data_IF_189517233845
#
_entry.id   IF_189517233845
#
_cell.length_a   1.000
_cell.length_b   1.000
_cell.length_c   1.000
_cell.angle_alpha   90.00
_cell.angle_beta   90.00
_cell.angle_gamma   90.00
#
_symmetry.space_group_name_H-M   'P 1'
#
loop_
_entity.id
_entity.type
_entity.pdbx_description
1 polymer ?
#
# COMPACT_ATOMS: atom_id res chain seq x y z
N UNK A 1 39.59 -21.06 16.28
CA UNK A 1 38.71 -21.40 15.52
C UNK A 1 38.66 -20.52 14.25
N UNK A 2 38.32 -21.04 13.11
CA UNK A 2 37.98 -20.30 11.79
C UNK A 2 36.50 -20.42 11.46
N UNK A 3 36.32 -19.87 11.30
CA UNK A 3 34.38 -19.93 10.60
C UNK A 3 34.32 -21.13 9.79
N UNK A 4 35.05 -21.41 9.13
CA UNK A 4 35.52 -22.76 8.22
C UNK A 4 35.24 -23.67 8.54
N UNK A 5 35.83 -23.82 10.06
CA UNK A 5 35.82 -25.42 10.68
C UNK A 5 34.72 -25.44 11.63
N UNK A 6 33.81 -25.66 10.80
CA UNK A 6 31.93 -26.08 12.02
C UNK A 6 32.39 -27.94 12.10
N UNK A 7 32.20 -28.81 12.97
CA UNK A 7 32.93 -29.86 13.26
C UNK A 7 31.74 -30.46 13.96
N UNK A 8 30.55 -29.79 14.07
CA UNK A 8 29.57 -30.38 15.04
C UNK A 8 28.50 -30.78 13.94
N UNK A 9 27.81 -31.72 13.65
CA UNK A 9 26.78 -31.86 12.78
C UNK A 9 26.04 -33.03 13.46
N UNK A 10 24.38 -32.46 13.90
CA UNK A 10 23.32 -33.03 14.44
C UNK A 10 21.96 -33.40 13.04
N UNK A 11 21.31 -34.14 13.60
CA UNK A 11 20.08 -34.46 12.53
C UNK A 11 18.69 -34.08 12.95
N UNK A 12 18.08 -32.85 12.53
CA UNK A 12 16.66 -32.12 12.82
C UNK A 12 16.16 -32.99 12.16
N UNK A 13 14.84 -33.72 12.89
CA UNK A 13 13.39 -33.91 12.38
C UNK A 13 12.67 -32.94 12.61
N UNK A 14 12.25 -32.14 11.76
CA UNK A 14 11.09 -30.92 11.17
C UNK A 14 9.63 -32.20 10.93
N UNK A 15 8.96 -32.17 11.99
CA UNK A 15 7.53 -32.75 12.00
C UNK A 15 6.61 -31.57 11.13
N UNK A 16 6.45 -31.29 9.61
CA UNK A 16 6.04 -30.32 9.14
C UNK A 16 4.91 -30.93 8.13
N UNK A 17 3.42 -29.99 7.83
CA UNK A 17 2.34 -30.55 6.95
C UNK A 17 2.58 -29.65 5.74
N UNK A 18 3.51 -28.90 5.63
CA UNK A 18 4.25 -28.52 4.14
C UNK A 18 5.43 -29.58 3.31
N UNK A 19 5.13 -29.82 2.61
CA UNK A 19 5.70 -30.33 1.54
C UNK A 19 6.97 -29.83 1.30
N UNK A 20 8.01 -30.34 1.76
CA UNK A 20 9.34 -29.52 0.99
C UNK A 20 9.45 -29.18 -0.31
N UNK A 21 9.38 -27.77 -0.72
CA UNK A 21 9.23 -27.97 -2.01
C UNK A 21 10.57 -28.40 -2.55
N UNK A 22 10.64 -29.09 -3.62
CA UNK A 22 11.91 -29.39 -4.23
C UNK A 22 12.79 -28.51 -4.47
N UNK A 23 14.09 -28.36 -3.30
CA UNK A 23 14.96 -27.53 -3.25
C UNK A 23 14.86 -26.50 -4.54
N UNK A 24 14.56 -25.45 -4.28
CA UNK A 24 14.38 -24.15 -5.21
C UNK A 24 15.44 -24.18 -6.31
N UNK A 25 14.83 -24.52 -7.76
CA UNK A 25 15.01 -24.58 -9.03
C UNK A 25 16.56 -23.66 -8.44
N UNK A 26 18.07 -23.63 -8.79
CA UNK A 26 18.39 -23.21 -8.28
C UNK A 26 19.19 -22.37 -9.73
N UNK A 27 19.29 -23.03 -10.65
CA UNK A 27 19.19 -22.30 -12.04
C UNK A 27 17.92 -21.37 -12.08
N UNK A 28 16.42 -21.52 -11.88
CA UNK A 28 15.60 -20.65 -11.78
C UNK A 28 15.90 -19.51 -11.17
N UNK A 29 16.64 -19.58 -9.69
CA UNK A 29 17.10 -18.84 -8.81
C UNK A 29 18.19 -18.09 -8.85
N UNK A 30 19.32 -18.20 -9.62
CA UNK A 30 20.19 -17.69 -10.20
C UNK A 30 20.31 -16.46 -9.63
N UNK A 31 19.60 -15.52 -10.10
CA UNK A 31 19.48 -14.18 -9.45
C UNK A 31 19.68 -13.76 -7.92
N UNK A 32 18.93 -14.73 -7.19
CA UNK A 32 18.96 -14.96 -5.72
C UNK A 32 19.79 -15.07 -4.91
N UNK A 33 20.59 -16.64 -5.52
CA UNK A 33 21.86 -17.24 -5.23
C UNK A 33 22.97 -16.28 -5.14
N UNK A 34 23.20 -15.86 -6.56
CA UNK A 34 24.60 -15.02 -7.11
C UNK A 34 24.30 -14.24 -7.06
N UNK A 35 23.70 -12.65 -6.67
CA UNK A 35 23.11 -11.58 -6.91
C UNK A 35 24.45 -10.59 -7.34
N UNK A 36 24.59 -10.76 -8.82
CA UNK A 36 25.94 -9.76 -9.38
C UNK A 36 25.69 -8.19 -8.92
N UNK A 37 26.57 -7.49 -8.57
CA UNK A 37 26.83 -6.02 -7.94
C UNK A 37 26.27 -5.09 -8.99
N UNK A 38 25.29 -4.32 -8.84
CA UNK A 38 24.30 -3.62 -9.64
C UNK A 38 23.43 -4.53 -10.58
N UNK A 39 22.95 -5.73 -10.16
CA UNK A 39 22.12 -6.72 -10.78
C UNK A 39 20.77 -5.96 -10.08
N UNK A 40 19.80 -6.10 -11.19
CA UNK A 40 17.93 -5.82 -11.10
C UNK A 40 17.37 -6.97 -10.76
N UNK A 41 16.74 -7.18 -10.26
CA UNK A 41 15.86 -8.50 -10.23
C UNK A 41 14.19 -8.11 -10.90
N UNK A 42 14.06 -8.81 -12.14
CA UNK A 42 13.21 -8.67 -12.66
C UNK A 42 11.81 -9.56 -12.19
N UNK A 43 10.66 -8.80 -12.90
CA UNK A 43 9.84 -9.49 -12.03
C UNK A 43 9.72 -11.02 -12.54
N UNK A 44 9.84 -11.39 -13.42
CA UNK A 44 10.34 -12.98 -13.70
C UNK A 44 10.94 -13.48 -12.47
N UNK A 45 12.37 -13.07 -12.09
CA UNK A 45 12.81 -13.54 -11.42
C UNK A 45 12.22 -13.72 -9.35
N UNK A 46 11.37 -12.79 -9.45
CA UNK A 46 10.55 -12.54 -8.20
C UNK A 46 9.60 -13.38 -8.27
N UNK A 47 8.58 -13.38 -9.57
CA UNK A 47 7.88 -14.96 -9.55
C UNK A 47 8.58 -15.99 -9.64
N UNK A 48 9.41 -16.43 -9.74
CA UNK A 48 10.29 -18.12 -9.83
C UNK A 48 10.56 -18.28 -8.21
N UNK A 49 10.58 -16.98 -7.64
CA UNK A 49 11.02 -17.20 -6.33
C UNK A 49 9.76 -17.30 -5.71
N UNK A 50 8.47 -17.18 -6.14
CA UNK A 50 7.17 -16.46 -5.79
C UNK A 50 6.86 -18.18 -5.87
N UNK A 51 6.89 -18.86 -6.82
CA UNK A 51 6.44 -19.79 -7.35
C UNK A 51 5.00 -19.51 -7.77
N UNK A 52 4.58 -18.56 -8.30
CA UNK A 52 3.36 -17.90 -8.80
C UNK A 52 3.45 -16.63 -9.47
N UNK A 53 2.80 -16.63 -10.50
CA UNK A 53 2.78 -15.36 -11.09
C UNK A 53 2.13 -13.66 -10.15
N UNK A 54 3.03 -12.64 -10.51
CA UNK A 54 2.73 -11.54 -9.48
C UNK A 54 1.01 -11.03 -10.24
N UNK A 55 0.27 -10.86 -9.36
CA UNK A 55 -1.06 -9.81 -9.73
C UNK A 55 -0.74 -8.56 -10.80
N UNK A 56 -1.10 -8.50 -11.89
CA UNK A 56 -0.98 -7.29 -12.11
C UNK A 56 -0.67 -5.75 -12.13
N UNK A 57 0.22 -5.07 -11.71
CA UNK A 57 0.28 -3.73 -11.23
C UNK A 57 -0.78 -2.67 -11.74
N UNK A 58 -2.03 -2.34 -11.71
CA UNK A 58 -2.88 -1.79 -12.41
C UNK A 58 -3.19 -0.47 -11.73
N UNK A 59 -3.38 0.33 -12.07
CA UNK A 59 -3.80 2.20 -11.34
C UNK A 59 -5.00 1.65 -11.16
N UNK A 60 -5.27 1.84 -10.27
CA UNK A 60 -6.76 1.67 -9.60
C UNK A 60 -7.65 2.75 -10.14
N UNK A 61 -8.93 2.23 -10.84
CA UNK A 61 -9.97 3.15 -11.13
C UNK A 61 -11.00 3.01 -10.19
N UNK A 62 -11.90 3.86 -10.52
CA UNK A 62 -13.64 4.50 -9.99
C UNK A 62 -14.10 3.23 -9.74
N UNK A 63 -14.95 3.34 -9.13
CA UNK A 63 -15.58 1.74 -8.60
C UNK A 63 -14.86 0.32 -8.20
N UNK A 64 -13.57 0.39 -7.76
CA UNK A 64 -12.43 -0.72 -7.60
C UNK A 64 -11.50 -0.18 -6.30
N UNK A 65 -11.98 1.46 -5.89
CA UNK A 65 -10.83 2.43 -4.57
C UNK A 65 -11.69 1.47 -3.31
N UNK A 66 -10.22 1.35 -2.33
CA UNK A 66 -10.75 0.54 -1.54
C UNK A 66 -10.24 1.49 -0.42
N UNK A 67 -10.05 1.42 1.20
CA UNK A 67 -10.18 2.50 2.24
C UNK A 67 -8.21 2.43 2.43
N UNK A 68 -7.82 1.40 1.25
CA UNK A 68 -5.91 1.23 1.31
C UNK A 68 -5.51 1.86 -0.16
N UNK A 69 -6.70 2.40 -0.97
CA UNK A 69 -5.89 3.28 -2.06
C UNK A 69 -5.47 4.44 -1.71
N UNK A 70 -4.36 4.73 -2.17
CA UNK A 70 -4.00 5.87 -2.08
C UNK A 70 -4.91 7.22 -2.52
N UNK A 71 -5.14 8.60 -1.97
CA UNK A 71 -6.28 9.20 -2.16
C UNK A 71 -5.47 10.18 -3.63
N UNK A 72 -4.17 10.32 -3.72
CA UNK A 72 -3.57 10.30 -5.04
C UNK A 72 -4.14 9.53 -6.09
N UNK A 73 -4.17 8.63 -6.27
CA UNK A 73 -5.00 7.53 -7.21
C UNK A 73 -6.04 7.68 -7.76
N UNK A 74 -7.63 8.45 -6.52
CA UNK A 74 -8.42 8.58 -6.89
C UNK A 74 -8.75 9.71 -8.05
N UNK A 75 -7.90 10.10 -8.66
CA UNK A 75 -7.89 11.43 -9.88
C UNK A 75 -9.29 11.30 -11.13
N UNK A 76 -9.70 9.94 -10.86
CA UNK A 76 -10.87 9.81 -11.84
C UNK A 76 -11.95 10.55 -11.14
N UNK A 77 -12.69 10.35 -10.03
CA UNK A 77 -13.60 10.49 -8.86
C UNK A 77 -13.66 12.18 -8.36
N UNK A 78 -14.67 12.85 -9.16
CA UNK A 78 -14.74 14.47 -8.85
C UNK A 78 -14.62 14.26 -7.03
N UNK A 79 -15.05 13.37 -6.72
CA UNK A 79 -15.55 13.86 -4.77
C UNK A 79 -13.75 13.43 -4.06
N UNK A 80 -12.89 12.22 -4.76
CA UNK A 80 -12.16 12.73 -4.34
C UNK A 80 -10.85 13.36 -4.45
N UNK A 81 -10.55 13.98 -5.58
CA UNK A 81 -10.37 15.32 -5.86
C UNK A 81 -10.56 16.63 -5.02
N UNK A 82 -12.07 16.51 -4.96
CA UNK A 82 -11.93 18.07 -3.71
C UNK A 82 -11.71 17.63 -2.52
N UNK A 83 -11.70 16.12 -2.26
CA UNK A 83 -11.02 15.98 -0.79
C UNK A 83 -9.53 15.86 -0.71
N UNK A 84 -9.07 15.18 -1.92
CA UNK A 84 -7.06 15.44 -1.82
C UNK A 84 -7.18 17.19 -1.94
N UNK A 85 -7.59 18.32 -2.66
CA UNK A 85 -7.63 19.76 -2.84
C UNK A 85 -7.91 20.22 -1.45
N UNK A 86 -8.82 19.62 -0.33
CA UNK A 86 -9.20 20.06 0.99
C UNK A 86 -7.65 19.72 1.71
N UNK A 87 -7.43 18.05 1.71
CA UNK A 87 -6.43 17.61 2.36
C UNK A 87 -5.01 18.56 2.39
N UNK A 88 -4.90 18.91 0.73
CA UNK A 88 -3.46 19.30 0.02
C UNK A 88 -3.56 20.63 0.80
N UNK A 89 -4.20 21.44 0.53
CA UNK A 89 -4.41 22.76 1.50
C UNK A 89 -4.19 22.64 2.79
N UNK A 90 -4.53 21.94 3.32
CA UNK A 90 -4.35 21.23 5.06
C UNK A 90 -2.85 21.14 5.23
N UNK A 91 -2.11 20.50 4.50
CA UNK A 91 -0.62 19.89 4.10
C UNK A 91 0.11 21.41 3.81
N UNK A 92 -0.11 21.74 2.62
CA UNK A 92 0.63 23.12 2.36
C UNK A 92 0.68 24.12 3.49
N UNK A 93 -0.38 24.41 4.03
CA UNK A 93 0.00 25.00 5.73
C UNK A 93 0.49 24.78 6.80
N UNK A 94 0.29 23.54 6.54
CA UNK A 94 1.44 22.60 7.90
C UNK A 94 3.09 22.91 7.12
N UNK A 95 3.60 23.09 6.08
CA UNK A 95 4.83 22.86 5.65
C UNK A 95 5.26 24.08 5.44
N UNK A 96 4.15 25.38 5.04
CA UNK A 96 4.45 26.84 4.78
C UNK A 96 5.51 27.31 5.30
N UNK A 97 6.47 27.96 4.40
CA UNK A 97 7.86 28.32 4.57
C UNK A 97 9.38 27.26 4.69
N UNK A 98 8.74 25.92 4.55
CA UNK A 98 9.38 24.73 4.22
C UNK A 98 9.07 23.93 2.71
N UNK A 99 8.25 24.78 1.86
CA UNK A 99 7.91 23.73 0.73
C UNK A 99 8.77 23.40 -0.25
N UNK A 100 9.86 23.78 -0.56
CA UNK A 100 11.68 23.64 -0.96
C UNK A 100 12.22 23.35 -0.40
N UNK A 101 12.23 22.49 0.95
CA UNK A 101 12.80 21.80 2.25
C UNK A 101 12.67 20.39 1.73
N UNK A 102 14.11 19.73 2.07
CA UNK A 102 13.73 18.09 1.62
C UNK A 102 12.61 17.62 2.60
N UNK A 103 12.47 18.41 3.89
CA UNK A 103 11.00 17.77 4.71
C UNK A 103 9.73 18.00 3.88
N UNK A 104 9.66 19.29 3.70
CA UNK A 104 8.44 19.58 2.67
C UNK A 104 8.33 18.89 0.85
N UNK A 105 9.41 18.35 0.39
CA UNK A 105 9.23 17.28 -0.43
C UNK A 105 8.57 16.15 -0.11
N UNK A 106 9.01 15.69 1.06
CA UNK A 106 9.00 14.76 1.64
C UNK A 106 7.68 14.40 2.11
N UNK A 107 6.88 14.96 2.92
CA UNK A 107 5.69 15.68 3.26
C UNK A 107 5.06 15.40 1.98
N UNK A 108 4.74 16.45 0.45
CA UNK A 108 3.77 16.14 -0.08
C UNK A 108 3.90 14.88 -0.88
N UNK A 109 4.89 14.15 -1.23
CA UNK A 109 4.74 13.00 -1.43
C UNK A 109 4.08 11.76 -0.62
N UNK A 110 4.43 11.98 1.00
CA UNK A 110 3.42 11.29 1.81
C UNK A 110 2.18 11.55 1.72
N UNK A 111 1.70 12.85 1.65
CA UNK A 111 0.42 13.34 1.46
C UNK A 111 -0.43 12.48 -0.14
N UNK A 112 0.46 12.46 -0.96
CA UNK A 112 -0.16 11.94 -2.31
C UNK A 112 -0.10 10.44 -2.17
N UNK A 113 0.75 10.04 -1.25
CA UNK A 113 0.69 8.41 -1.03
C UNK A 113 -0.70 8.06 0.18
N UNK A 114 -1.06 8.67 0.67
CA UNK A 114 -1.52 8.64 1.91
C UNK A 114 -2.91 7.85 1.47
N UNK A 115 -3.29 6.86 2.28
CA UNK A 115 -4.15 5.72 1.88
C UNK A 115 -6.04 6.47 2.74
N UNK A 116 -6.54 6.11 1.67
CA UNK A 116 -8.23 6.90 2.30
C UNK A 116 -8.19 6.74 3.85
N UNK A 117 -8.15 5.63 4.36
CA UNK A 117 -8.20 5.37 5.80
C UNK A 117 -7.49 6.04 6.57
N UNK A 118 -6.18 6.52 6.31
CA UNK A 118 -5.55 7.44 7.50
C UNK A 118 -6.38 9.10 7.72
N UNK A 119 -7.24 9.35 7.23
CA UNK A 119 -8.23 10.67 7.50
C UNK A 119 -9.02 10.30 8.68
N UNK A 120 -9.30 8.85 9.00
CA UNK A 120 -9.76 8.34 10.30
C UNK A 120 -8.91 8.93 11.62
N UNK A 121 -7.87 8.88 11.28
CA UNK A 121 -6.53 8.48 12.48
C UNK A 121 -6.32 10.19 12.39
N UNK A 122 -6.17 11.01 11.37
CA UNK A 122 -5.93 12.49 11.50
C UNK A 122 -7.30 13.30 11.34
N UNK A 123 -8.34 12.97 11.05
CA UNK A 123 -9.76 13.74 10.84
C UNK A 123 -9.72 14.29 12.24
N UNK A 124 -9.40 14.23 13.20
CA UNK A 124 -10.02 14.53 14.75
C UNK A 124 -11.01 14.13 15.64
N UNK A 125 -11.84 13.35 15.13
CA UNK A 125 -12.64 12.43 15.35
C UNK A 125 -14.52 13.49 14.77
N UNK A 126 -13.57 14.52 13.66
CA UNK A 126 -14.91 14.77 12.65
C UNK A 126 -15.37 14.19 11.94
N UNK A 127 -14.48 12.85 11.43
CA UNK A 127 -15.49 12.14 10.83
C UNK A 127 -15.29 10.54 11.67
N UNK A 128 -16.12 9.90 11.59
CA UNK A 128 -16.21 8.70 11.98
C UNK A 128 -16.01 7.39 10.60
N UNK A 129 -15.98 5.80 11.27
CA UNK A 129 -16.11 4.81 10.15
C UNK A 129 -17.38 4.98 9.02
N UNK A 130 -18.37 5.12 9.30
CA UNK A 130 -19.52 5.14 8.64
C UNK A 130 -19.02 6.18 7.97
N UNK A 131 -19.07 7.64 8.03
CA UNK A 131 -18.43 8.63 7.15
C UNK A 131 -17.77 8.41 6.11
N UNK A 132 -16.64 7.71 6.55
CA UNK A 132 -16.04 7.44 5.24
C UNK A 132 -16.16 6.02 4.24
N UNK A 133 -16.92 5.46 5.18
CA UNK A 133 -17.30 4.46 4.27
C UNK A 133 -18.43 5.33 3.08
N UNK A 134 -19.47 5.49 3.43
CA UNK A 134 -20.09 6.42 3.17
C UNK A 134 -19.54 7.38 1.60
N UNK A 135 -18.50 7.48 2.38
CA UNK A 135 -17.95 8.83 0.79
C UNK A 135 -16.97 7.68 -0.04
N UNK A 136 -16.63 6.56 0.74
CA UNK A 136 -15.83 5.63 -0.35
C UNK A 136 -16.90 5.13 -1.54
N UNK A 137 -18.27 5.09 -1.06
CA UNK A 137 -19.35 4.73 -2.27
C UNK A 137 -19.45 5.65 -2.97
N UNK A 138 -19.64 6.78 -2.84
CA UNK A 138 -19.41 8.12 -3.39
C UNK A 138 -18.41 8.41 -4.24
N UNK A 139 -17.43 7.80 -3.97
CA UNK A 139 -16.03 8.07 -4.34
C UNK A 139 -16.08 6.93 -5.79
N UNK A 140 -16.72 5.82 -5.95
CA UNK A 140 -16.49 4.44 -6.50
C UNK A 140 -17.51 5.04 -7.04
N UNK A 141 -18.80 6.26 -7.12
CA UNK A 141 -19.51 6.40 -8.20
C UNK A 141 -20.89 6.43 -7.97
N UNK A 142 -21.05 5.75 -7.35
CA UNK A 142 -22.36 5.02 -6.63
C UNK A 142 -22.62 6.54 -5.51
N UNK A 143 -23.20 8.06 -6.02
CA UNK A 143 -23.33 9.09 -5.28
C UNK A 143 -24.37 8.94 -4.63
N UNK A 144 -25.59 8.91 -5.42
CA UNK A 144 -26.79 8.63 -4.60
C UNK A 144 -26.82 7.67 -3.18
N UNK A 145 -26.05 6.61 -3.28
CA UNK A 145 -26.40 5.81 -2.28
C UNK A 145 -25.55 6.00 -0.93
N UNK A 146 -24.33 6.35 -1.58
CA UNK A 146 -23.36 6.93 -0.58
C UNK A 146 -23.94 8.55 0.06
N UNK A 147 -24.30 9.98 -0.25
CA UNK A 147 -25.07 10.59 0.06
C UNK A 147 -25.72 9.76 1.11
N UNK A 148 -27.21 9.00 0.76
CA UNK A 148 -28.36 8.37 1.90
C UNK A 148 -27.42 8.01 3.00
N UNK A 149 -26.08 7.03 2.94
CA UNK A 149 -25.46 6.79 3.73
C UNK A 149 -24.77 7.32 4.47
N UNK A 150 -24.25 8.42 4.37
CA UNK A 150 -23.25 9.87 4.45
C UNK A 150 -24.58 10.48 5.78
N UNK A 151 -25.67 10.57 5.62
CA UNK A 151 -26.89 11.66 5.88
C UNK A 151 -27.10 10.35 7.44
N UNK A 152 -27.36 9.25 6.76
CA UNK A 152 -27.76 8.69 7.92
C UNK A 152 -26.41 7.84 9.16
N UNK A 153 -25.35 7.89 8.61
CA UNK A 153 -23.98 8.07 9.52
C UNK A 153 -23.24 9.53 10.46
N UNK A 154 -24.46 10.72 9.88
CA UNK A 154 -24.42 11.69 10.79
C UNK A 154 -25.09 11.73 11.72
N UNK A 155 -26.15 10.97 11.55
CA UNK A 155 -27.95 11.02 12.37
C UNK A 155 -26.94 10.10 13.57
N UNK A 156 -26.42 9.06 13.27
CA UNK A 156 -26.10 7.68 14.35
C UNK A 156 -24.32 8.19 14.59
N UNK A 157 -23.64 9.78 15.20
CA UNK A 157 -22.21 10.11 15.34
C UNK A 157 -22.40 10.11 16.99
#
# INVERSE_FOLDING_TARGET
>A
ASSQDIRLTDTLQVASAQTASSSADRKKLAAYYAPAKGASFSQRDFEALLGRPVPPNQTPTKGNYTFNTPIGDMQDSFIARQLYGVLSKQMAKMVAGQEDTPMGLLMNAMMKEMPLRSILMFGGGSLNRGMLEALLVMINGKFFKGAGALIKALFNK
#
